data_IF_238639033582
#
_entry.id   IF_238639033582
#
_cell.length_a   1.000
_cell.length_b   1.000
_cell.length_c   1.000
_cell.angle_alpha   90.00
_cell.angle_beta   90.00
_cell.angle_gamma   90.00
#
_symmetry.space_group_name_H-M   'P 1'
#
loop_
_entity.id
_entity.type
_entity.pdbx_description
1 polymer ?
#
# COMPACT_ATOMS: atom_id res chain seq x y z
N UNK A 1 -14.29 -21.10 22.38
CA UNK A 1 -12.80 -22.11 21.83
C UNK A 1 -13.00 -22.39 20.31
N UNK A 2 -11.73 -21.68 19.80
CA UNK A 2 -11.18 -22.13 18.62
C UNK A 2 -10.23 -22.49 18.61
N UNK A 3 -9.74 -23.66 17.60
CA UNK A 3 -8.49 -24.35 18.02
C UNK A 3 -7.61 -24.30 16.62
N UNK A 4 -7.06 -23.20 16.02
CA UNK A 4 -6.83 -22.90 14.76
C UNK A 4 -5.64 -24.06 14.57
N UNK A 5 -5.36 -24.12 13.72
CA UNK A 5 -3.96 -24.92 13.32
C UNK A 5 -2.67 -23.90 13.03
N UNK A 6 -1.66 -23.95 14.14
CA UNK A 6 -0.83 -22.78 13.76
C UNK A 6 0.63 -23.50 13.11
N UNK A 7 1.23 -22.10 12.15
CA UNK A 7 1.83 -22.81 10.91
C UNK A 7 3.30 -22.55 11.35
N UNK A 8 3.65 -23.94 11.19
CA UNK A 8 5.09 -23.73 11.75
C UNK A 8 6.44 -24.27 10.56
N UNK A 9 5.29 -24.83 9.54
CA UNK A 9 5.95 -25.36 8.32
C UNK A 9 6.47 -24.60 7.30
N UNK A 10 7.43 -24.52 6.61
CA UNK A 10 7.12 -24.17 5.42
C UNK A 10 6.98 -24.32 4.09
N UNK A 11 5.18 -23.94 4.14
CA UNK A 11 4.41 -24.51 3.28
C UNK A 11 3.63 -23.47 2.34
N UNK A 12 4.48 -22.32 2.56
CA UNK A 12 3.73 -21.02 1.84
C UNK A 12 4.64 -21.08 0.48
N UNK A 13 3.89 -20.54 -0.34
CA UNK A 13 4.66 -19.60 -1.77
C UNK A 13 4.02 -18.62 -1.97
N UNK A 14 4.93 -17.91 -2.54
CA UNK A 14 4.42 -16.15 -3.47
C UNK A 14 5.43 -16.13 -4.36
N UNK A 15 5.01 -14.85 -5.30
CA UNK A 15 6.08 -14.24 -6.60
C UNK A 15 5.18 -13.19 -6.57
N UNK A 16 6.78 -12.28 -7.37
CA UNK A 16 6.81 -11.18 -7.60
C UNK A 16 6.76 -10.82 -8.97
N UNK A 17 5.65 -9.52 -9.27
CA UNK A 17 5.99 -9.82 -10.99
C UNK A 17 6.24 -7.92 -10.95
N UNK A 18 7.16 -7.41 -11.59
CA UNK A 18 7.47 -6.24 -12.00
C UNK A 18 8.29 -6.00 -12.93
N UNK A 19 7.84 -4.69 -13.47
CA UNK A 19 8.42 -3.62 -14.67
C UNK A 19 9.20 -2.65 -14.36
N UNK A 20 10.37 -2.21 -14.55
CA UNK A 20 10.93 -0.83 -13.85
C UNK A 20 11.35 -0.31 -15.73
N UNK A 21 10.98 1.21 -15.28
CA UNK A 21 11.22 2.22 -16.43
C UNK A 21 12.52 3.00 -15.92
N UNK A 22 13.65 3.52 -16.48
CA UNK A 22 14.23 4.64 -16.10
C UNK A 22 14.77 5.47 -17.26
N UNK A 23 14.75 6.59 -17.34
CA UNK A 23 14.86 7.74 -18.03
C UNK A 23 16.07 8.74 -17.16
N UNK A 24 17.33 8.59 -17.95
CA UNK A 24 18.65 9.30 -17.51
C UNK A 24 18.93 10.31 -18.64
N UNK A 25 19.19 11.72 -17.86
CA UNK A 25 19.83 13.10 -18.82
C UNK A 25 20.57 13.35 -17.87
N UNK A 26 21.76 13.67 -18.55
CA UNK A 26 22.85 14.20 -18.02
C UNK A 26 23.39 15.71 -18.60
N UNK A 27 23.73 16.84 -17.90
CA UNK A 27 24.16 18.03 -18.31
C UNK A 27 22.92 18.56 -19.41
N UNK A 28 22.18 17.77 -20.08
CA UNK A 28 21.78 18.40 -21.17
C UNK A 28 21.28 19.66 -21.23
N UNK A 29 21.66 20.97 -21.74
CA UNK A 29 21.69 22.13 -21.92
C UNK A 29 21.51 22.81 -20.72
N UNK A 30 22.38 21.99 -19.68
CA UNK A 30 22.30 22.68 -18.24
C UNK A 30 21.69 21.74 -17.01
N UNK A 31 20.48 20.85 -18.02
CA UNK A 31 19.86 19.84 -17.36
C UNK A 31 20.53 18.45 -16.48
N UNK A 32 20.47 18.25 -15.57
CA UNK A 32 20.58 16.92 -15.34
C UNK A 32 19.19 15.94 -14.32
N UNK A 33 18.33 15.23 -15.25
CA UNK A 33 17.95 14.38 -14.32
C UNK A 33 17.45 13.44 -14.20
N UNK A 34 16.79 12.37 -13.42
CA UNK A 34 16.55 11.03 -14.03
C UNK A 34 15.14 11.20 -13.07
N UNK A 35 14.36 9.50 -13.98
CA UNK A 35 13.03 9.48 -14.16
C UNK A 35 12.78 8.08 -13.76
N UNK A 36 12.58 7.43 -12.45
CA UNK A 36 12.40 5.87 -12.06
C UNK A 36 11.13 5.67 -12.21
N UNK A 37 10.45 5.22 -12.62
CA UNK A 37 9.09 3.97 -12.86
C UNK A 37 9.05 2.74 -12.27
N UNK A 38 8.19 2.37 -11.37
CA UNK A 38 8.27 0.72 -11.05
C UNK A 38 6.46 0.49 -10.72
N UNK A 39 6.42 -0.58 -11.96
CA UNK A 39 5.09 -1.28 -11.53
C UNK A 39 5.45 -2.64 -11.11
N UNK A 40 4.28 -3.06 -9.91
CA UNK A 40 4.77 -4.23 -9.12
C UNK A 40 3.28 -4.59 -8.71
N UNK A 41 4.01 -6.31 -8.23
CA UNK A 41 2.48 -7.18 -8.27
C UNK A 41 3.13 -8.61 -7.16
N UNK A 42 2.62 -8.03 -5.69
CA UNK A 42 3.46 -9.21 -4.76
C UNK A 42 2.39 -10.09 -4.26
N UNK A 43 2.36 -11.34 -4.62
CA UNK A 43 1.38 -12.02 -4.50
C UNK A 43 1.89 -13.27 -3.51
N UNK A 44 1.14 -13.93 -2.61
CA UNK A 44 1.68 -14.74 -1.76
C UNK A 44 0.62 -15.62 -0.56
N UNK A 45 1.05 -16.73 -0.10
CA UNK A 45 -0.04 -16.98 1.01
C UNK A 45 0.36 -16.25 2.45
N UNK A 46 0.99 -15.35 2.45
CA UNK A 46 1.43 -14.45 3.65
C UNK A 46 2.86 -14.52 4.06
N UNK A 47 3.32 -12.95 4.17
CA UNK A 47 4.71 -12.76 4.95
C UNK A 47 5.05 -12.78 5.85
N UNK A 48 4.59 -13.65 6.67
CA UNK A 48 5.39 -13.28 8.27
C UNK A 48 6.24 -13.94 8.54
N UNK A 49 6.87 -13.45 9.47
CA UNK A 49 8.32 -13.89 10.50
C UNK A 49 7.63 -15.85 10.74
N UNK A 50 8.53 -16.58 10.07
CA UNK A 50 8.78 -17.94 10.38
C UNK A 50 8.11 -18.20 11.95
N UNK A 51 9.05 -17.44 13.19
CA UNK A 51 8.94 -17.52 14.13
C UNK A 51 7.45 -16.63 14.82
N UNK A 52 6.58 -16.40 14.09
CA UNK A 52 5.56 -15.37 14.69
C UNK A 52 4.20 -17.09 14.72
N UNK A 53 4.48 -17.67 16.26
CA UNK A 53 3.95 -18.62 16.68
C UNK A 53 2.28 -18.69 16.70
N UNK A 54 1.96 -17.29 16.57
CA UNK A 54 0.27 -16.71 16.62
C UNK A 54 -0.35 -17.01 15.40
N UNK A 55 0.38 -17.37 13.96
CA UNK A 55 -0.47 -17.66 13.37
C UNK A 55 -0.85 -18.59 12.80
N UNK A 56 -2.08 -18.75 12.36
CA UNK A 56 -2.83 -19.87 11.88
C UNK A 56 -3.15 -19.76 10.55
N UNK A 57 -3.07 -21.19 9.62
CA UNK A 57 -4.21 -21.26 8.73
C UNK A 57 -5.53 -20.68 9.01
N UNK A 58 -6.07 -19.93 7.65
CA UNK A 58 -7.62 -19.91 7.55
C UNK A 58 -8.24 -20.37 6.99
N UNK A 59 -7.90 -21.65 5.80
CA UNK A 59 -8.59 -23.10 6.10
C UNK A 59 -7.14 -24.21 6.23
N UNK A 60 -7.39 -24.99 7.03
CA UNK A 60 -6.60 -26.00 7.11
C UNK A 60 -6.62 -26.91 6.20
N UNK A 61 -7.77 -26.87 5.77
CA UNK A 61 -7.90 -27.85 4.70
C UNK A 61 -7.41 -27.76 3.24
N UNK A 62 -7.11 -26.19 3.06
CA UNK A 62 -6.90 -25.60 2.28
C UNK A 62 -6.13 -24.48 2.56
N UNK A 63 -4.94 -24.31 2.09
CA UNK A 63 -3.91 -23.54 2.39
C UNK A 63 -4.11 -22.30 1.52
N UNK A 64 -4.08 -23.11 0.19
CA UNK A 64 -4.24 -21.85 -0.74
C UNK A 64 -5.22 -20.42 -0.68
N UNK A 65 -6.13 -20.86 0.06
CA UNK A 65 -6.84 -19.84 0.58
C UNK A 65 -6.76 -18.53 0.94
N UNK A 66 -5.05 -18.50 1.90
CA UNK A 66 -4.50 -17.57 2.10
C UNK A 66 -4.12 -16.63 1.25
N UNK A 67 -3.74 -17.37 -0.12
CA UNK A 67 -3.23 -16.64 -1.58
C UNK A 67 -3.49 -15.01 -1.47
N UNK A 68 -3.05 -14.42 -1.58
CA UNK A 68 -3.51 -12.67 -2.05
C UNK A 68 -2.01 -11.95 -2.11
N UNK A 69 -2.44 -10.35 -1.63
CA UNK A 69 -1.45 -9.37 -2.18
C UNK A 69 -1.03 -9.43 -0.82
N UNK A 70 0.64 -9.20 -0.54
CA UNK A 70 1.24 -9.03 0.01
C UNK A 70 1.19 -8.07 0.41
N UNK A 71 1.43 -7.29 2.25
CA UNK A 71 1.30 -6.26 2.95
C UNK A 71 2.68 -5.05 2.50
N UNK A 72 3.62 -5.26 1.58
CA UNK A 72 4.68 -4.89 1.17
C UNK A 72 4.34 -4.36 -0.66
N UNK A 73 3.25 -5.10 -1.40
CA UNK A 73 2.67 -4.69 -2.40
C UNK A 73 2.56 -3.42 -2.43
N UNK A 74 3.24 -2.59 -3.34
CA UNK A 74 3.31 -1.28 -4.25
C UNK A 74 3.46 -1.31 -5.40
N UNK A 75 2.00 -0.93 -5.87
CA UNK A 75 1.25 -1.19 -7.49
C UNK A 75 2.23 -0.31 -8.32
N UNK A 76 2.45 0.73 -7.31
CA UNK A 76 3.48 1.82 -8.34
C UNK A 76 4.34 2.86 -7.59
N UNK A 77 5.36 3.15 -7.68
CA UNK A 77 6.40 3.64 -7.45
C UNK A 77 7.03 4.46 -8.31
N UNK A 78 7.02 5.58 -8.06
CA UNK A 78 7.90 7.03 -8.86
C UNK A 78 8.73 7.59 -8.05
N UNK A 79 9.77 7.92 -8.40
CA UNK A 79 10.99 9.39 -8.36
C UNK A 79 11.64 9.74 -9.26
N UNK A 80 11.59 10.99 -8.82
CA UNK A 80 12.27 11.89 -10.38
C UNK A 80 13.22 13.00 -9.12
N UNK A 81 14.05 13.55 -9.58
CA UNK A 81 15.12 14.19 -9.21
C UNK A 81 15.74 15.14 -10.50
N UNK A 82 15.76 16.48 -10.25
CA UNK A 82 16.34 17.57 -11.46
C UNK A 82 16.82 18.35 -10.73
N UNK A 83 17.92 18.69 -11.41
CA UNK A 83 18.87 19.84 -10.98
C UNK A 83 19.45 20.24 -13.06
N UNK A 84 19.04 22.19 -12.40
CA UNK A 84 19.44 22.49 -13.80
C UNK A 84 20.13 23.89 -13.18
N UNK A 85 21.09 24.03 -14.02
CA UNK A 85 21.81 25.43 -13.79
C UNK A 85 22.02 26.14 -15.31
N UNK A 86 20.98 26.57 -15.31
CA UNK A 86 21.30 27.40 -16.90
C UNK A 86 22.57 27.82 -17.25
N UNK A 87 23.12 27.63 -18.95
CA UNK A 87 24.43 27.41 -19.45
C UNK A 87 24.69 29.24 -19.45
N UNK A 88 23.39 29.83 -19.75
CA UNK A 88 23.98 31.26 -19.64
C UNK A 88 24.10 32.18 -18.54
N UNK A 89 24.95 33.10 -18.51
CA UNK A 89 25.42 33.83 -18.07
C UNK A 89 26.89 33.67 -17.02
N UNK A 90 26.57 32.04 -16.80
CA UNK A 90 27.70 31.67 -15.66
C UNK A 90 29.20 32.82 -15.40
N UNK A 91 29.52 33.22 -16.18
CA UNK A 91 30.67 34.62 -15.98
C UNK A 91 29.65 35.60 -14.96
N UNK A 92 28.99 35.62 -14.72
CA UNK A 92 28.10 36.68 -14.35
C UNK A 92 28.55 37.80 -14.21
N UNK A 93 29.29 38.38 -15.20
CA UNK A 93 29.51 40.04 -16.04
C UNK A 93 28.65 41.13 -16.26
N UNK A 94 28.62 42.04 -15.54
CA UNK A 94 27.53 43.22 -15.76
C UNK A 94 26.52 42.91 -14.34
N UNK A 95 25.14 43.67 -14.56
CA UNK A 95 24.14 43.95 -13.65
C UNK A 95 23.41 42.93 -14.08
N UNK A 96 22.99 41.84 -15.62
CA UNK A 96 22.12 41.16 -15.95
C UNK A 96 23.03 39.98 -15.99
N UNK A 97 24.57 39.93 -15.81
CA UNK A 97 24.90 39.14 -15.58
C UNK A 97 24.53 38.12 -13.76
N UNK A 98 25.33 39.23 -13.18
CA UNK A 98 24.73 39.02 -11.56
C UNK A 98 23.29 38.57 -11.29
N UNK A 99 22.33 38.95 -11.68
CA UNK A 99 20.85 38.93 -12.09
C UNK A 99 20.36 37.30 -12.08
N UNK A 100 20.89 37.19 -13.17
CA UNK A 100 20.53 35.92 -14.19
C UNK A 100 21.72 35.16 -14.50
N UNK A 101 22.82 34.75 -13.64
CA UNK A 101 23.48 34.00 -14.00
C UNK A 101 23.83 33.21 -12.63
N UNK A 102 24.42 31.79 -12.23
CA UNK A 102 24.91 31.31 -10.92
C UNK A 102 23.53 30.62 -10.81
N UNK A 103 22.35 30.61 -10.77
CA UNK A 103 21.22 29.75 -10.15
C UNK A 103 21.24 28.57 -10.44
N UNK A 104 20.91 28.01 -9.22
CA UNK A 104 20.80 26.12 -9.74
C UNK A 104 19.59 25.85 -9.15
N UNK A 105 18.66 25.11 -9.82
CA UNK A 105 17.41 25.01 -9.37
C UNK A 105 17.35 23.57 -8.74
N UNK A 106 17.40 22.64 -7.87
CA UNK A 106 17.10 21.33 -7.96
C UNK A 106 15.88 21.03 -7.18
N UNK A 107 15.11 19.79 -7.56
CA UNK A 107 13.99 19.60 -7.12
C UNK A 107 13.84 18.18 -7.33
N UNK A 108 13.21 17.36 -5.96
CA UNK A 108 13.13 15.97 -5.90
C UNK A 108 11.89 15.88 -5.98
N UNK A 109 11.28 14.98 -6.64
CA UNK A 109 9.83 14.28 -6.24
C UNK A 109 9.86 12.77 -6.03
N UNK A 110 8.58 12.34 -5.05
CA UNK A 110 8.60 11.10 -4.97
C UNK A 110 7.20 10.61 -4.89
N UNK A 111 6.48 9.56 -5.62
CA UNK A 111 5.01 9.27 -5.24
C UNK A 111 5.00 7.75 -5.66
N UNK A 112 3.79 7.52 -4.69
CA UNK A 112 3.11 5.39 -4.56
C UNK A 112 2.29 5.79 -4.06
N UNK A 113 1.51 4.29 -4.88
CA UNK A 113 0.34 3.75 -4.61
C UNK A 113 0.22 3.54 -3.07
N UNK A 114 -0.91 3.02 -2.50
CA UNK A 114 -0.95 2.69 -1.32
C UNK A 114 -0.52 1.43 -1.13
N UNK A 115 0.12 0.53 -0.11
CA UNK A 115 -0.30 -0.96 -0.14
C UNK A 115 -1.66 -1.04 0.45
N UNK A 116 -1.93 -3.02 0.01
CA UNK A 116 -3.45 -3.22 0.46
C UNK A 116 -3.65 -2.97 1.87
N UNK A 117 -4.85 -2.77 2.18
CA UNK A 117 -5.47 -2.61 3.30
C UNK A 117 -6.25 -3.95 3.70
N UNK A 118 -6.06 -4.48 4.62
CA UNK A 118 -7.40 -5.60 5.36
C UNK A 118 -8.83 -4.75 5.39
N UNK A 119 -9.54 -5.61 5.18
CA UNK A 119 -11.04 -5.77 5.57
C UNK A 119 -11.11 -6.85 6.57
N UNK A 120 -11.33 -6.51 7.83
CA UNK A 120 -11.31 -7.22 8.81
C UNK A 120 -13.04 -7.76 8.82
N UNK A 121 -13.28 -9.01 9.05
CA UNK A 121 -15.04 -9.67 8.88
C UNK A 121 -15.28 -9.05 10.26
N UNK A 122 -16.57 -9.31 10.47
CA UNK A 122 -17.60 -9.31 11.43
C UNK A 122 -16.91 -9.82 13.19
N UNK A 123 -15.89 -10.72 12.82
CA UNK A 123 -15.16 -11.38 13.59
C UNK A 123 -13.84 -11.02 13.88
N UNK A 124 -12.89 -10.36 12.86
CA UNK A 124 -12.18 -9.86 12.92
C UNK A 124 -11.39 -10.12 11.74
N UNK A 125 -10.09 -10.95 12.45
CA UNK A 125 -9.02 -11.56 11.36
C UNK A 125 -9.13 -13.05 11.18
N UNK A 126 -9.85 -13.81 11.81
CA UNK A 126 -10.46 -14.93 12.38
C UNK A 126 -11.55 -15.47 12.15
N UNK A 127 -11.96 -16.98 12.40
CA UNK A 127 -13.15 -17.67 13.12
C UNK A 127 -13.82 -18.02 11.44
N UNK A 128 -13.69 -17.47 10.66
CA UNK A 128 -14.83 -17.47 9.60
C UNK A 128 -14.78 -18.96 8.62
N UNK A 129 -13.34 -19.46 8.83
CA UNK A 129 -13.09 -21.15 8.95
C UNK A 129 -12.48 -21.63 10.05
N UNK A 130 -12.67 -21.74 11.18
CA UNK A 130 -12.03 -21.72 12.28
C UNK A 130 -10.57 -21.85 12.74
N UNK A 131 -10.10 -20.90 11.97
CA UNK A 131 -8.75 -20.32 11.74
C UNK A 131 -7.96 -20.13 13.02
N UNK A 132 -8.98 -18.89 13.83
CA UNK A 132 -7.85 -18.31 15.10
C UNK A 132 -8.99 -18.12 15.78
N UNK A 133 -8.71 -17.28 17.10
CA UNK A 133 -9.49 -16.49 18.02
C UNK A 133 -9.58 -14.53 18.11
N UNK A 134 -9.05 -14.62 17.30
CA UNK A 134 -9.11 -12.90 16.91
C UNK A 134 -8.33 -12.35 17.88
N UNK A 135 -7.62 -13.11 18.81
CA UNK A 135 -7.25 -12.20 20.18
C UNK A 135 -5.83 -12.87 20.46
N UNK A 136 -5.65 -14.10 20.99
CA UNK A 136 -4.27 -14.90 20.65
C UNK A 136 -3.52 -15.39 19.63
N UNK A 137 -4.50 -15.86 18.47
CA UNK A 137 -4.37 -16.40 17.18
C UNK A 137 -5.15 -15.37 16.11
N UNK A 138 -4.36 -15.71 14.95
CA UNK A 138 -4.52 -14.68 13.87
C UNK A 138 -4.79 -15.17 12.95
N UNK A 139 -5.41 -15.02 11.89
CA UNK A 139 -4.87 -15.40 9.97
C UNK A 139 -5.16 -14.03 9.28
N UNK A 140 -5.01 -14.02 8.41
CA UNK A 140 -5.80 -13.12 7.17
C UNK A 140 -6.51 -12.93 6.37
N UNK A 141 -7.53 -12.88 6.88
CA UNK A 141 -8.90 -13.28 6.65
C UNK A 141 -9.74 -11.82 6.02
N UNK A 142 -10.22 -11.57 4.56
CA UNK A 142 -10.43 -10.36 4.20
C UNK A 142 -11.92 -10.81 3.76
N UNK A 143 -12.54 -9.54 4.50
CA UNK A 143 -14.29 -9.47 4.14
C UNK A 143 -14.32 -9.54 2.41
N UNK A 144 -15.35 -9.88 2.27
CA UNK A 144 -15.41 -10.19 0.66
C UNK A 144 -16.77 -8.69 0.44
N UNK A 145 -16.24 -8.31 -0.79
CA UNK A 145 -16.92 -7.20 -1.53
C UNK A 145 -17.93 -7.64 -1.80
N UNK A 146 -19.82 -6.99 -1.85
CA UNK A 146 -20.56 -7.46 -2.44
C UNK A 146 -21.39 -6.46 -3.30
N UNK A 147 -20.62 -5.44 -3.47
CA UNK A 147 -20.84 -4.38 -4.54
C UNK A 147 -19.48 -3.27 -4.78
N UNK A 148 -19.96 -2.44 -5.58
CA UNK A 148 -18.63 -1.41 -6.10
C UNK A 148 -18.52 -0.20 -4.92
N UNK A 149 -17.18 -0.87 -4.62
CA UNK A 149 -16.12 -0.46 -3.75
C UNK A 149 -14.93 0.63 -4.36
N UNK A 150 -15.90 2.23 -3.57
CA UNK A 150 -14.74 3.20 -3.80
C UNK A 150 -13.85 3.33 -2.40
N UNK A 151 -12.73 3.28 -3.02
CA UNK A 151 -11.65 3.52 -1.82
C UNK A 151 -10.43 4.04 -2.40
N UNK A 152 -9.72 4.73 -1.80
CA UNK A 152 -8.52 5.09 -1.81
C UNK A 152 -8.28 6.98 -1.98
N UNK A 153 -9.38 7.51 -1.31
CA UNK A 153 -8.95 8.67 -1.01
C UNK A 153 -9.83 8.91 0.49
N UNK A 154 -8.49 10.26 1.08
CA UNK A 154 -8.89 10.37 2.09
C UNK A 154 -10.12 11.25 1.98
N UNK A 155 -11.26 11.33 2.80
CA UNK A 155 -12.32 12.40 3.76
C UNK A 155 -12.19 12.42 5.15
N UNK A 156 -12.65 13.64 5.78
CA UNK A 156 -12.11 14.26 6.77
C UNK A 156 -13.51 13.54 7.65
N UNK A 157 -13.43 13.18 8.73
CA UNK A 157 -14.17 12.73 9.30
C UNK A 157 -14.21 13.64 10.57
N UNK A 158 -15.12 14.09 10.97
CA UNK A 158 -15.13 15.07 12.02
C UNK A 158 -15.79 14.26 13.44
N UNK A 159 -16.23 12.96 13.27
CA UNK A 159 -16.60 12.41 14.41
C UNK A 159 -15.67 11.65 14.94
N UNK A 160 -14.65 11.85 14.56
CA UNK A 160 -13.04 11.19 14.88
C UNK A 160 -13.24 9.57 15.59
N UNK A 161 -14.08 8.69 15.21
CA UNK A 161 -14.61 7.81 15.90
C UNK A 161 -13.08 6.51 15.70
N UNK A 162 -12.59 5.92 16.30
CA UNK A 162 -11.49 5.08 16.12
C UNK A 162 -11.51 3.87 15.40
N UNK A 163 -13.68 3.80 16.17
CA UNK A 163 -14.02 2.20 15.92
C UNK A 163 -15.13 2.09 14.55
N UNK A 164 -14.91 3.78 14.12
CA UNK A 164 -15.72 3.28 12.21
C UNK A 164 -15.21 2.60 11.59
N UNK A 165 -15.62 2.09 10.64
CA UNK A 165 -15.18 1.21 9.12
C UNK A 165 -14.30 2.33 8.28
N UNK A 166 -13.34 1.94 7.88
CA UNK A 166 -12.29 2.85 7.25
C UNK A 166 -11.64 3.99 8.33
N UNK A 167 -12.08 3.82 9.25
CA UNK A 167 -11.29 4.99 9.96
C UNK A 167 -9.76 4.13 10.51
N UNK A 168 -8.97 5.28 10.06
CA UNK A 168 -7.10 5.32 10.76
C UNK A 168 -7.16 5.18 12.16
N UNK A 169 -8.10 5.44 13.03
CA UNK A 169 -7.98 5.02 14.62
C UNK A 169 -7.71 6.74 15.17
N UNK A 170 -6.07 7.58 14.59
CA UNK A 170 -6.16 8.41 15.30
C UNK A 170 -6.21 9.83 14.54
N UNK A 171 -6.32 9.61 13.47
CA UNK A 171 -6.41 11.17 12.51
C UNK A 171 -8.14 11.09 12.07
N UNK A 172 -8.37 12.43 11.79
CA UNK A 172 -9.63 12.68 11.81
C UNK A 172 -9.77 12.33 9.60
N UNK A 173 -10.16 11.15 9.50
CA UNK A 173 -9.78 10.50 8.53
C UNK A 173 -10.30 9.09 7.98
N UNK A 174 -10.94 9.15 7.07
CA UNK A 174 -12.08 7.89 6.68
C UNK A 174 -11.57 7.46 5.46
N UNK A 175 -11.12 6.51 4.68
CA UNK A 175 -11.13 6.01 3.39
C UNK A 175 -12.36 6.21 2.96
N UNK A 176 -13.46 5.84 3.33
CA UNK A 176 -14.70 6.23 2.19
C UNK A 176 -15.88 7.34 2.76
N UNK A 177 -16.30 8.08 1.99
CA UNK A 177 -16.84 8.67 2.37
C UNK A 177 -18.05 8.94 3.46
N UNK A 178 -18.43 7.80 3.39
CA UNK A 178 -19.52 6.91 4.37
C UNK A 178 -19.55 5.64 4.62
N UNK A 179 -18.43 5.75 5.90
CA UNK A 179 -17.91 4.40 6.20
C UNK A 179 -19.14 3.10 6.59
N UNK A 180 -20.78 3.63 7.39
CA UNK A 180 -21.32 3.19 7.53
C UNK A 180 -22.21 2.04 6.01
N UNK A 181 -22.00 2.98 5.23
CA UNK A 181 -22.23 2.29 3.54
C UNK A 181 -21.70 1.52 2.96
N UNK A 182 -20.19 1.89 3.29
CA UNK A 182 -19.24 1.02 3.16
C UNK A 182 -19.29 -0.13 3.24
N UNK A 183 -19.42 -0.42 4.81
CA UNK A 183 -19.48 -1.34 5.81
C UNK A 183 -20.73 -2.19 5.25
N UNK A 184 -21.43 -2.23 4.50
CA UNK A 184 -22.69 -2.61 3.85
C UNK A 184 -22.44 -3.28 2.76
N UNK A 185 -21.29 -2.99 1.99
CA UNK A 185 -20.85 -3.34 1.05
C UNK A 185 -20.04 -4.66 1.02
N UNK A 186 -19.62 -5.20 2.19
CA UNK A 186 -18.79 -6.42 2.48
C UNK A 186 -19.46 -7.51 3.22
N UNK A 187 -19.56 -8.77 3.11
CA UNK A 187 -20.08 -9.82 3.96
C UNK A 187 -18.29 -10.81 4.66
N UNK A 188 -18.87 -11.24 5.63
CA UNK A 188 -18.07 -12.34 5.55
C UNK A 188 -17.39 -13.35 4.41
N UNK A 189 -16.51 -13.86 4.35
CA UNK A 189 -16.21 -14.73 3.58
C UNK A 189 -16.90 -16.18 3.90
N UNK A 190 -17.42 -16.76 2.75
CA UNK A 190 -18.68 -18.62 3.11
C UNK A 190 -17.94 -19.71 2.88
N UNK A 191 -17.86 -20.45 3.68
CA UNK A 191 -16.75 -21.69 3.69
C UNK A 191 -17.36 -22.69 2.67
N UNK A 192 -16.54 -22.62 1.48
CA UNK A 192 -16.86 -23.49 0.51
C UNK A 192 -16.93 -22.73 -1.00
N UNK A 193 -17.53 -21.45 -0.69
CA UNK A 193 -17.91 -20.70 -1.85
C UNK A 193 -16.72 -19.85 -1.63
N UNK A 194 -16.45 -19.19 -0.80
CA UNK A 194 -15.38 -17.99 -1.34
C UNK A 194 -13.86 -18.55 -1.24
N UNK A 195 -13.27 -18.52 -2.28
CA UNK A 195 -11.72 -19.10 -2.47
C UNK A 195 -10.65 -18.05 -2.21
N UNK A 196 -10.66 -17.10 -2.50
CA UNK A 196 -9.62 -15.77 -1.99
C UNK A 196 -9.57 -14.32 -1.08
N UNK A 197 -9.94 -14.81 -0.11
CA UNK A 197 -9.89 -13.89 1.13
C UNK A 197 -8.83 -13.65 1.57
N UNK A 198 -8.19 -14.69 1.63
CA UNK A 198 -6.51 -14.63 2.04
C UNK A 198 -5.83 -13.08 1.70
N UNK A 199 -4.45 -13.01 1.86
CA UNK A 199 -3.67 -11.82 1.88
C UNK A 199 -3.53 -10.55 2.76
N UNK A 200 -2.88 -9.54 2.62
CA UNK A 200 -2.83 -8.41 3.48
C UNK A 200 -4.24 -7.46 3.19
N UNK A 201 -4.71 -7.31 2.52
CA UNK A 201 -6.01 -6.69 2.01
C UNK A 201 -6.55 -6.88 0.69
N UNK A 202 -7.94 -6.38 0.64
CA UNK A 202 -8.65 -6.53 -0.88
C UNK A 202 -8.88 -5.10 -0.91
N UNK A 203 -8.28 -3.74 -0.03
CA UNK A 203 -8.23 -2.39 -0.66
C UNK A 203 -7.10 -2.14 -0.61
N UNK A 204 -6.47 -0.83 -1.85
CA UNK A 204 -6.13 -0.19 -1.84
C UNK A 204 -6.13 0.92 -0.98
N UNK A 205 -4.96 1.17 -0.18
CA UNK A 205 -4.74 2.12 0.90
C UNK A 205 -4.32 3.65 0.29
N UNK A 206 -3.84 4.87 1.26
CA UNK A 206 -4.15 5.89 0.51
C UNK A 206 -2.37 5.79 -0.28
N UNK A 207 -2.56 6.85 -1.46
CA UNK A 207 -1.22 6.92 -2.13
C UNK A 207 -0.81 7.78 -1.19
N UNK A 208 0.30 7.91 -1.40
CA UNK A 208 1.57 9.05 -0.80
C UNK A 208 2.15 9.98 -2.10
N UNK A 209 2.55 11.27 -1.70
CA UNK A 209 3.56 11.91 -2.61
C UNK A 209 4.18 13.14 -2.01
N UNK A 210 5.79 13.77 -2.42
CA UNK A 210 6.49 14.22 -1.47
C UNK A 210 7.28 14.91 -2.51
N UNK A 211 7.23 16.52 -2.28
CA UNK A 211 8.59 17.49 -3.19
C UNK A 211 9.20 17.94 -2.65
N UNK A 212 10.44 18.09 -2.72
CA UNK A 212 11.23 18.97 -2.06
C UNK A 212 12.21 19.93 -3.08
N UNK A 213 12.55 21.19 -2.94
CA UNK A 213 12.95 21.96 -4.20
C UNK A 213 13.85 23.27 -3.07
N UNK A 214 15.14 23.05 -3.73
CA UNK A 214 15.98 24.18 -3.52
C UNK A 214 16.52 25.17 -4.95
N UNK A 215 16.94 26.30 -4.74
CA UNK A 215 17.28 27.58 -5.52
C UNK A 215 18.95 28.20 -4.84
#
# INVERSE_FOLDING_TARGET
MTSGVGINASVGSGNYNGAFASLKMNDWHGLTAQSNFTWSKALGMGAFAQATSQYTAEDVFNLKQMYGRQGYDRKFVYNMFVVYSPPFYKGQHGLMGRVLGGWTIAGIFTAGSGTPNEVYTTTGDSEEFGSGDNNNFFSNQNAIPIGPVQSGHAYFDPTQNASCFGCTGQLPYNIFKNGSAAANSYRNPILGLDTRDGGAGSLNGLAYWNMDFSL
#
